data_IF_090875917911
#
_entry.id   IF_090875917911
#
_cell.length_a   1.000
_cell.length_b   1.000
_cell.length_c   1.000
_cell.angle_alpha   90.00
_cell.angle_beta   90.00
_cell.angle_gamma   90.00
#
_symmetry.space_group_name_H-M   'P 1'
#
loop_
_entity.id
_entity.type
_entity.pdbx_description
1 polymer ?
#
# COMPACT_ATOMS: atom_id res chain seq x y z
N UNK A 1 -27.71 -9.30 -3.91
CA UNK A 1 -27.90 -10.90 -3.15
C UNK A 1 -26.75 -11.29 -4.07
N UNK A 2 -25.28 -11.58 -2.99
CA UNK A 2 -23.69 -12.39 -2.91
C UNK A 2 -22.50 -12.02 -2.70
N UNK A 3 -22.51 -11.74 -1.26
CA UNK A 3 -21.51 -12.24 -0.50
C UNK A 3 -22.26 -13.34 0.81
N UNK A 4 -22.43 -14.45 0.42
CA UNK A 4 -22.46 -15.81 1.06
C UNK A 4 -20.96 -16.61 1.04
N UNK A 5 -20.00 -16.05 0.80
CA UNK A 5 -18.79 -16.50 0.75
C UNK A 5 -18.47 -15.92 2.14
N UNK A 6 -17.53 -16.43 2.72
CA UNK A 6 -16.99 -16.01 4.13
C UNK A 6 -16.12 -15.27 4.13
N UNK A 7 -17.08 -13.80 3.86
CA UNK A 7 -16.19 -12.30 3.86
C UNK A 7 -15.08 -12.28 5.09
N UNK A 8 -14.85 -13.15 6.24
CA UNK A 8 -14.03 -12.88 7.10
C UNK A 8 -12.59 -14.04 7.14
N UNK A 9 -11.31 -13.78 7.26
CA UNK A 9 -10.67 -13.91 7.72
C UNK A 9 -10.68 -14.99 9.02
N UNK A 10 -9.70 -16.09 8.65
CA UNK A 10 -9.56 -17.16 9.95
C UNK A 10 -8.63 -16.52 11.34
N UNK A 11 -8.07 -15.73 10.58
CA UNK A 11 -6.91 -14.98 11.66
C UNK A 11 -6.28 -13.66 11.34
N UNK A 12 -5.85 -12.82 12.02
CA UNK A 12 -5.68 -11.15 11.62
C UNK A 12 -4.58 -11.39 10.74
N UNK A 13 -4.57 -10.38 9.56
CA UNK A 13 -3.84 -10.17 8.79
C UNK A 13 -3.41 -8.77 8.56
N UNK A 14 -2.33 -8.36 8.65
CA UNK A 14 -1.29 -7.15 9.25
C UNK A 14 -1.24 -6.48 7.77
N UNK A 15 -2.03 -5.15 7.50
CA UNK A 15 -2.07 -4.76 6.91
C UNK A 15 -1.51 -2.95 6.64
N UNK A 16 -1.39 -2.24 6.05
CA UNK A 16 -0.07 -0.93 6.46
C UNK A 16 -1.66 0.02 7.19
N UNK A 17 -1.49 0.88 7.96
CA UNK A 17 -2.30 2.04 8.35
C UNK A 17 -2.36 2.87 7.70
N UNK A 18 -3.53 3.19 6.85
CA UNK A 18 -3.80 4.26 6.07
C UNK A 18 -4.30 5.26 6.27
N UNK A 19 -4.46 5.68 7.77
CA UNK A 19 -4.31 7.24 8.02
C UNK A 19 -3.83 8.16 8.00
N UNK A 20 -3.72 9.45 6.92
CA UNK A 20 -2.91 9.90 6.45
C UNK A 20 -3.50 11.60 7.13
N UNK A 21 -2.76 12.36 7.71
CA UNK A 21 -2.59 13.36 8.61
C UNK A 21 -2.05 14.63 7.30
N UNK A 22 -3.47 14.91 6.55
CA UNK A 22 -2.73 16.04 5.67
C UNK A 22 -2.01 17.29 6.12
N UNK A 23 -2.43 17.56 7.07
CA UNK A 23 -1.40 18.55 8.13
C UNK A 23 0.24 18.62 8.04
N UNK A 24 0.33 17.18 8.64
CA UNK A 24 1.78 16.33 8.85
C UNK A 24 2.50 16.48 8.17
N UNK A 25 1.92 15.43 6.51
CA UNK A 25 2.12 15.20 5.16
C UNK A 25 2.31 16.60 4.31
N UNK A 26 2.02 17.60 4.72
CA UNK A 26 2.06 18.76 3.46
C UNK A 26 2.94 19.52 4.40
N UNK A 27 3.47 19.23 5.51
CA UNK A 27 4.63 20.04 5.91
C UNK A 27 5.90 19.89 5.48
N UNK A 28 5.83 18.78 4.69
CA UNK A 28 7.13 18.50 4.58
C UNK A 28 7.16 18.77 2.84
N UNK A 29 6.50 19.78 2.15
CA UNK A 29 6.06 19.82 0.45
C UNK A 29 6.89 20.39 -0.33
N UNK A 30 8.60 20.76 0.47
CA UNK A 30 9.39 21.59 0.13
C UNK A 30 10.39 20.52 -1.27
N UNK A 31 10.51 19.35 -0.62
CA UNK A 31 10.89 17.75 -1.56
C UNK A 31 10.86 16.88 -1.06
N UNK A 32 10.67 15.73 -1.91
CA UNK A 32 10.61 14.32 -1.60
C UNK A 32 11.09 13.80 0.07
N UNK A 33 10.50 13.66 0.93
CA UNK A 33 10.86 13.58 2.00
C UNK A 33 10.57 12.34 2.26
N UNK A 34 12.24 11.82 2.39
CA UNK A 34 12.27 10.28 3.01
C UNK A 34 11.68 9.53 3.84
N UNK A 35 10.73 10.63 4.85
CA UNK A 35 10.07 9.59 5.87
C UNK A 35 8.27 8.93 4.61
N UNK A 36 8.25 9.63 3.90
CA UNK A 36 7.11 9.63 3.12
C UNK A 36 7.44 8.62 2.49
N UNK A 37 8.33 8.30 1.58
CA UNK A 37 9.24 7.17 0.91
C UNK A 37 9.07 6.08 1.50
N UNK A 38 9.65 6.37 2.78
CA UNK A 38 9.74 5.05 3.71
C UNK A 38 7.90 4.39 3.88
N UNK A 39 6.90 5.36 4.13
CA UNK A 39 5.96 4.76 4.62
C UNK A 39 4.79 4.20 3.42
N UNK A 40 5.45 4.62 2.56
CA UNK A 40 4.73 4.14 1.37
C UNK A 40 5.02 2.84 1.09
N UNK A 41 6.58 2.91 0.92
CA UNK A 41 7.73 1.57 0.69
C UNK A 41 7.41 0.45 1.58
N UNK A 42 7.48 0.51 3.00
CA UNK A 42 6.54 -0.12 3.73
C UNK A 42 5.32 -0.97 3.59
N UNK A 43 4.29 -0.19 3.38
CA UNK A 43 3.06 -0.32 3.03
C UNK A 43 2.72 -1.50 2.20
N UNK A 44 3.62 -1.05 0.91
CA UNK A 44 3.64 -1.84 -0.37
C UNK A 44 4.60 -3.42 -0.06
N UNK A 45 5.29 -3.40 0.77
CA UNK A 45 6.26 -4.75 1.21
C UNK A 45 5.37 -5.28 2.26
N UNK A 46 4.56 -4.61 2.85
CA UNK A 46 3.29 -5.10 4.00
C UNK A 46 2.26 -5.69 2.88
N UNK A 47 1.83 -5.07 2.09
CA UNK A 47 0.81 -5.71 0.87
C UNK A 47 1.27 -6.99 0.05
N UNK A 48 3.22 -7.16 -0.35
CA UNK A 48 3.10 -8.10 -0.95
C UNK A 48 2.67 -9.32 0.14
N UNK A 49 3.31 -9.47 1.39
CA UNK A 49 3.08 -10.16 1.91
C UNK A 49 1.44 -10.88 2.60
N UNK A 50 0.86 -9.66 3.03
CA UNK A 50 -0.85 -9.89 2.95
C UNK A 50 -1.66 -10.54 1.92
N UNK A 51 -1.33 -9.82 0.64
CA UNK A 51 -2.44 -10.08 -0.42
C UNK A 51 -2.17 -11.76 -0.60
N UNK A 52 -0.93 -12.58 -1.02
CA UNK A 52 -1.01 -14.04 -0.88
C UNK A 52 -1.69 -14.31 0.01
N UNK A 53 -1.69 -14.13 1.33
CA UNK A 53 -2.27 -15.25 2.59
C UNK A 53 -3.94 -14.75 2.72
N UNK A 54 -4.07 -13.89 1.83
CA UNK A 54 -5.72 -13.46 1.65
C UNK A 54 -6.35 -14.24 0.76
N UNK A 55 -5.10 -14.46 -0.37
CA UNK A 55 -5.81 -15.17 -1.37
C UNK A 55 -6.12 -16.82 -1.07
N UNK A 56 -5.66 -17.44 -0.03
CA UNK A 56 -5.49 -18.66 0.50
C UNK A 56 -6.63 -18.74 1.49
N UNK A 57 -7.24 -17.67 1.59
CA UNK A 57 -8.40 -18.33 2.35
C UNK A 57 -9.63 -18.37 1.49
N UNK A 58 -9.91 -17.60 0.09
CA UNK A 58 -10.61 -17.92 -0.55
C UNK A 58 -10.54 -18.39 -1.71
N UNK A 59 -12.17 -19.38 -1.51
CA UNK A 59 -12.69 -20.64 -2.25
C UNK A 59 -13.31 -20.12 -3.29
N UNK A 60 -13.74 -19.23 -3.60
CA UNK A 60 -14.36 -18.52 -4.66
C UNK A 60 -13.42 -18.13 -5.78
N UNK A 61 -13.29 -19.06 -7.18
CA UNK A 61 -12.08 -18.79 -8.14
C UNK A 61 -12.21 -17.12 -8.64
N UNK A 62 -13.70 -16.96 -8.58
CA UNK A 62 -13.70 -15.45 -9.43
C UNK A 62 -12.92 -14.62 -8.52
N UNK A 63 -13.21 -14.45 -7.42
CA UNK A 63 -12.65 -13.70 -6.02
C UNK A 63 -10.98 -13.95 -6.33
N UNK A 64 -10.53 -15.06 -5.90
CA UNK A 64 -9.16 -15.00 -6.25
C UNK A 64 -8.65 -14.56 -7.00
N UNK A 65 -9.01 -15.02 -8.10
CA UNK A 65 -8.53 -14.32 -9.48
C UNK A 65 -8.13 -12.69 -9.31
N UNK A 66 -9.19 -12.31 -8.75
CA UNK A 66 -8.96 -10.49 -8.35
C UNK A 66 -7.99 -10.26 -7.59
N UNK A 67 -7.86 -10.92 -6.54
CA UNK A 67 -6.96 -10.86 -5.13
C UNK A 67 -5.52 -10.92 -5.79
N UNK A 68 -5.41 -12.32 -6.57
CA UNK A 68 -3.98 -12.07 -7.32
C UNK A 68 -3.66 -11.22 -8.08
N UNK A 69 -4.53 -10.50 -8.65
CA UNK A 69 -4.36 -9.08 -9.68
C UNK A 69 -3.72 -8.50 -8.77
N UNK A 70 -4.67 -7.80 -7.33
CA UNK A 70 -4.12 -7.17 -6.90
C UNK A 70 -2.72 -7.10 -6.03
N UNK A 71 -2.25 -8.05 -6.28
CA UNK A 71 -0.95 -8.66 -5.27
C UNK A 71 -0.19 -8.37 -6.98
N UNK A 72 0.04 -8.76 -8.40
CA UNK A 72 0.67 -8.09 -9.45
C UNK A 72 0.90 -6.91 -9.47
N UNK A 73 -0.84 -5.87 -9.15
CA UNK A 73 -0.51 -4.44 -9.49
C UNK A 73 0.40 -3.96 -8.08
N UNK A 74 0.43 -4.78 -6.74
CA UNK A 74 1.44 -4.02 -5.53
C UNK A 74 2.27 -4.56 -6.29
N UNK A 75 3.27 -5.44 -6.81
CA UNK A 75 4.63 -5.92 -7.26
C UNK A 75 5.32 -4.88 -8.64
N UNK A 76 4.05 -4.58 -9.38
CA UNK A 76 4.30 -3.51 -10.31
C UNK A 76 4.73 -2.28 -10.00
N UNK A 77 4.03 -1.86 -8.40
CA UNK A 77 3.99 -0.75 -8.33
C UNK A 77 5.51 -0.31 -7.30
N UNK A 78 5.79 -1.47 -6.40
CA UNK A 78 7.65 -1.83 -6.20
C UNK A 78 8.50 -1.90 -6.68
N UNK A 79 8.63 -2.21 -8.09
CA UNK A 79 9.27 -2.11 -8.77
C UNK A 79 9.26 -0.99 -9.71
N UNK A 80 8.05 0.08 -9.98
CA UNK A 80 8.12 1.40 -9.90
C UNK A 80 9.00 2.25 -8.91
N UNK A 81 9.00 1.64 -7.74
CA UNK A 81 9.53 2.64 -6.46
C UNK A 81 11.44 1.81 -6.74
N UNK A 82 11.35 1.05 -7.33
CA UNK A 82 13.00 0.57 -7.38
C UNK A 82 13.33 1.30 -8.37
N UNK A 83 12.60 1.04 -9.64
CA UNK A 83 13.28 2.15 -10.67
C UNK A 83 13.12 3.75 -10.76
N UNK A 84 12.82 4.45 -9.53
CA UNK A 84 12.61 5.61 -8.95
C UNK A 84 13.74 5.69 -7.85
N UNK A 85 14.38 5.04 -7.68
CA UNK A 85 15.75 4.84 -6.44
C UNK A 85 14.71 5.24 -5.12
N UNK A 86 13.27 5.27 -5.01
CA UNK A 86 12.82 5.66 -3.82
C UNK A 86 12.61 4.37 -2.88
N UNK A 87 13.46 3.55 -3.58
CA UNK A 87 13.32 2.22 -1.97
C UNK A 87 15.00 2.40 -1.21
N UNK A 88 15.86 2.86 -1.59
CA UNK A 88 17.16 3.17 -1.03
C UNK A 88 16.95 4.10 0.21
N UNK A 89 16.30 5.60 -0.13
CA UNK A 89 15.84 6.17 0.29
C UNK A 89 14.50 6.35 1.63
N UNK A 90 13.91 5.45 1.07
CA UNK A 90 12.98 4.50 2.16
C UNK A 90 13.93 3.42 3.21
N UNK A 91 14.84 3.34 2.83
CA UNK A 91 15.91 2.01 3.43
C UNK A 91 16.58 3.21 4.45
N UNK A 92 17.03 4.10 3.94
CA UNK A 92 17.59 4.97 5.13
C UNK A 92 17.32 5.41 6.48
N UNK A 93 15.24 5.22 6.15
CA UNK A 93 14.83 5.52 7.25
C UNK A 93 14.27 4.64 8.18
N UNK A 94 14.74 4.70 9.68
CA UNK A 94 14.34 3.88 10.85
C UNK A 94 12.82 3.57 11.21
N UNK A 95 11.94 4.53 10.06
CA UNK A 95 10.58 4.41 10.66
C UNK A 95 9.98 3.44 10.72
N UNK A 96 9.23 3.00 11.65
CA UNK A 96 8.61 1.19 11.88
C UNK A 96 7.14 1.81 10.89
N UNK A 97 6.79 0.45 10.30
CA UNK A 97 5.98 0.74 9.66
C UNK A 97 4.59 0.81 10.63
N UNK A 98 3.83 1.14 10.52
CA UNK A 98 2.35 1.21 10.93
C UNK A 98 1.64 0.46 10.72
N UNK A 99 0.85 -0.27 11.29
CA UNK A 99 0.14 -1.66 10.77
C UNK A 99 -1.07 -1.45 11.44
N UNK A 100 -2.14 -1.96 11.08
CA UNK A 100 -3.48 -2.75 11.31
C UNK A 100 -4.20 -3.91 11.06
N UNK A 101 -4.37 -4.48 12.37
CA UNK A 101 -5.30 -6.03 11.91
C UNK A 101 -6.67 -5.98 10.97
N UNK A 102 -6.44 -6.99 10.12
CA UNK A 102 -7.94 -7.07 9.44
C UNK A 102 -8.50 -8.56 9.27
N UNK A 103 -9.86 -8.73 9.59
CA UNK A 103 -10.19 -9.81 9.80
C UNK A 103 -11.21 -10.05 8.78
N UNK A 104 -11.61 -9.12 7.63
CA UNK A 104 -12.43 -9.16 6.32
C UNK A 104 -11.93 -8.55 5.48
N UNK A 105 -12.65 -9.21 4.48
CA UNK A 105 -12.33 -8.98 2.75
C UNK A 105 -12.60 -7.67 2.27
N UNK A 106 -13.61 -6.81 3.16
CA UNK A 106 -14.14 -5.64 2.70
C UNK A 106 -13.40 -4.76 3.41
N UNK A 107 -12.74 -5.14 5.00
CA UNK A 107 -11.64 -4.07 5.59
C UNK A 107 -10.37 -4.10 5.15
N UNK A 108 -9.97 -4.87 4.28
CA UNK A 108 -8.74 -5.13 3.37
C UNK A 108 -8.82 -4.35 2.54
N UNK A 109 -9.83 -4.55 1.44
CA UNK A 109 -10.09 -3.87 0.56
C UNK A 109 -10.59 -2.25 0.25
N UNK A 110 -10.85 -2.35 1.47
CA UNK A 110 -11.33 -0.50 2.02
C UNK A 110 -9.87 -0.05 2.55
N UNK A 111 -8.67 -0.81 3.01
CA UNK A 111 -7.57 -0.32 3.13
C UNK A 111 -6.90 0.03 1.91
N UNK A 112 -6.55 -1.47 1.00
CA UNK A 112 -5.81 -1.18 0.05
C UNK A 112 -6.58 0.39 -1.04
N UNK A 113 -7.44 0.52 -1.32
CA UNK A 113 -8.06 1.65 -1.85
C UNK A 113 -7.83 2.58 -1.24
N UNK A 114 -7.94 2.85 -0.11
CA UNK A 114 -7.05 3.92 0.60
C UNK A 114 -5.76 4.27 0.43
N UNK A 115 -5.03 3.14 0.40
CA UNK A 115 -3.38 3.51 0.42
C UNK A 115 -3.42 3.87 -0.96
N UNK A 116 -3.82 3.60 -2.02
CA UNK A 116 -3.79 3.54 -3.16
C UNK A 116 -4.21 5.71 -3.55
N UNK A 117 -5.58 5.37 -2.31
CA UNK A 117 -6.10 6.87 -3.16
C UNK A 117 -5.14 8.20 -2.43
N UNK A 118 -4.60 7.50 -1.37
CA UNK A 118 -3.94 8.43 0.08
C UNK A 118 -2.58 8.61 -0.64
N UNK A 119 -1.65 7.89 0.69
CA UNK A 119 -0.17 7.83 0.23
C UNK A 119 0.64 7.84 -0.92
N UNK A 120 -0.08 6.41 -1.69
CA UNK A 120 0.84 6.66 -2.90
C UNK A 120 0.77 7.16 -3.81
N UNK A 121 -0.40 8.00 -3.91
CA UNK A 121 -0.90 8.79 -5.34
C UNK A 121 -0.35 10.50 -4.56
N UNK A 122 -0.22 10.62 -3.37
CA UNK A 122 0.00 12.30 -2.82
C UNK A 122 1.64 11.88 -3.17
N UNK A 123 2.55 10.84 -2.61
CA UNK A 123 3.97 10.67 -3.29
C UNK A 123 4.27 10.48 -4.64
N UNK A 124 3.15 10.11 -5.56
CA UNK A 124 3.57 9.45 -6.89
C UNK A 124 3.63 11.34 -7.66
N UNK A 125 2.87 11.82 -6.81
CA UNK A 125 2.27 13.16 -7.20
C UNK A 125 3.67 14.43 -7.40
N UNK A 126 3.98 14.12 -5.76
CA UNK A 126 5.55 15.12 -5.63
C UNK A 126 6.38 14.59 -6.13
N UNK A 127 6.69 13.42 -6.74
CA UNK A 127 8.14 12.90 -7.41
C UNK A 127 7.78 13.48 -8.99
N UNK A 128 6.62 13.25 -9.56
CA UNK A 128 6.43 13.62 -10.50
C UNK A 128 6.45 14.79 -11.10
N UNK A 129 5.96 15.86 -10.07
CA UNK A 129 6.26 17.30 -9.90
C UNK A 129 7.59 17.94 -9.70
N UNK A 130 8.06 17.37 -8.99
CA UNK A 130 9.84 17.44 -8.97
C UNK A 130 10.79 17.06 -10.17
N UNK A 131 10.23 15.95 -10.64
CA UNK A 131 11.21 15.32 -11.86
C UNK A 131 10.64 16.92 -13.11
N UNK A 132 9.62 17.18 -13.05
CA UNK A 132 9.07 18.01 -14.03
C UNK A 132 9.74 19.53 -13.81
N UNK A 133 10.41 20.12 -12.29
CA UNK A 133 10.67 21.25 -12.54
C UNK A 133 12.39 21.37 -13.11
N UNK A 134 12.83 19.85 -12.66
CA UNK A 134 14.20 19.48 -13.12
C UNK A 134 14.37 19.35 -14.45
N UNK A 135 13.51 19.38 -15.38
CA UNK A 135 13.84 19.46 -17.26
C UNK A 135 13.70 20.76 -17.29
#
# INVERSE_FOLDING_TARGET
DSCNIICQFPEDIMVPETKLNLGEWNKLHVCISIPQAAEVWNGLILFTKAVPRIADFISDASLKFQVEKIHGDVRSVVHLFKSLNLQDEAQTSQSEAKTLPVRTFKKFFSVYTNFLRGKLRLLVMAVCHEASLST
#
